data_IF_124407438721
#
_entry.id   IF_124407438721
#
_cell.length_a   1.000
_cell.length_b   1.000
_cell.length_c   1.000
_cell.angle_alpha   90.00
_cell.angle_beta   90.00
_cell.angle_gamma   90.00
#
_symmetry.space_group_name_H-M   'P 1'
#
loop_
_entity.id
_entity.type
_entity.pdbx_description
1 polymer ?
#
# COMPACT_ATOMS: atom_id res chain seq x y z
N UNK A 1 -25.48 -18.31 -35.70
CA UNK A 1 -27.13 -18.20 -35.01
C UNK A 1 -27.37 -19.48 -34.07
N UNK A 2 -27.12 -19.83 -32.82
CA UNK A 2 -27.89 -21.08 -31.97
C UNK A 2 -29.23 -21.64 -32.51
N UNK A 3 -29.63 -22.36 -33.25
CA UNK A 3 -30.43 -22.84 -33.39
C UNK A 3 -30.89 -23.52 -33.10
N UNK A 4 -30.42 -24.89 -31.98
CA UNK A 4 -31.34 -25.65 -31.21
C UNK A 4 -30.83 -26.01 -29.98
N UNK A 5 -31.89 -26.28 -29.23
CA UNK A 5 -31.54 -26.15 -27.68
C UNK A 5 -30.27 -27.00 -27.32
N UNK A 6 -29.67 -28.11 -27.91
CA UNK A 6 -28.68 -28.55 -27.73
C UNK A 6 -27.13 -28.12 -28.27
N UNK A 7 -27.29 -27.00 -29.24
CA UNK A 7 -26.10 -26.41 -29.49
C UNK A 7 -26.40 -25.50 -28.49
N UNK A 8 -27.40 -24.60 -27.48
CA UNK A 8 -27.37 -23.50 -26.89
C UNK A 8 -26.33 -24.22 -25.66
N UNK A 9 -26.61 -25.37 -25.29
CA UNK A 9 -26.06 -26.26 -24.06
C UNK A 9 -24.76 -26.26 -24.07
N UNK A 10 -24.29 -26.66 -25.11
CA UNK A 10 -22.76 -26.77 -26.18
C UNK A 10 -22.27 -25.68 -25.61
N UNK A 11 -22.48 -24.34 -26.41
CA UNK A 11 -22.01 -23.40 -26.20
C UNK A 11 -21.80 -22.75 -25.21
N UNK A 12 -22.78 -22.66 -23.97
CA UNK A 12 -22.86 -22.46 -22.31
C UNK A 12 -21.78 -22.66 -21.72
N UNK A 13 -21.74 -24.55 -22.04
CA UNK A 13 -21.22 -25.74 -20.94
C UNK A 13 -19.60 -24.79 -21.51
N UNK A 14 -18.56 -24.73 -23.12
CA UNK A 14 -17.81 -24.57 -23.62
C UNK A 14 -17.36 -23.16 -23.22
N UNK A 15 -18.70 -21.88 -23.09
CA UNK A 15 -18.11 -20.75 -22.48
C UNK A 15 -17.75 -20.56 -20.97
N UNK A 16 -17.94 -21.38 -20.64
CA UNK A 16 -17.53 -21.67 -19.14
C UNK A 16 -16.84 -22.80 -18.55
N UNK A 17 -16.88 -23.90 -19.45
CA UNK A 17 -15.87 -24.70 -19.20
C UNK A 17 -14.13 -24.27 -19.56
N UNK A 18 -13.98 -23.68 -20.91
CA UNK A 18 -13.24 -23.23 -21.24
C UNK A 18 -12.49 -22.25 -20.92
N UNK A 19 -12.74 -21.11 -20.72
CA UNK A 19 -11.98 -19.94 -19.26
C UNK A 19 -11.70 -20.88 -18.39
N UNK A 20 -12.48 -21.58 -18.00
CA UNK A 20 -11.70 -22.61 -16.38
C UNK A 20 -10.93 -23.18 -16.57
N UNK A 21 -10.38 -23.89 -17.51
CA UNK A 21 -9.33 -24.64 -17.98
C UNK A 21 -8.54 -24.37 -18.13
N UNK A 22 -8.61 -22.90 -18.74
CA UNK A 22 -7.47 -21.94 -19.06
C UNK A 22 -6.89 -21.54 -17.65
N UNK A 23 -7.72 -20.53 -17.37
CA UNK A 23 -7.49 -20.16 -15.83
C UNK A 23 -6.38 -21.36 -15.10
N UNK A 24 -7.00 -22.65 -14.67
CA UNK A 24 -6.49 -23.48 -13.88
C UNK A 24 -5.17 -23.68 -14.54
N UNK A 25 -4.84 -23.67 -15.80
CA UNK A 25 -3.36 -24.43 -16.76
C UNK A 25 -2.49 -22.77 -15.73
N UNK A 26 -3.24 -21.80 -16.70
CA UNK A 26 -2.53 -20.31 -16.18
C UNK A 26 -1.69 -20.59 -14.70
N UNK A 27 -2.69 -20.60 -14.00
CA UNK A 27 -2.68 -20.97 -12.08
C UNK A 27 -1.58 -22.15 -12.19
N UNK A 28 -1.56 -23.45 -12.92
CA UNK A 28 -0.16 -24.26 -12.75
C UNK A 28 0.85 -24.02 -13.65
N UNK A 29 0.70 -23.30 -14.50
CA UNK A 29 2.15 -22.90 -15.26
C UNK A 29 2.68 -21.30 -14.39
N UNK A 30 1.92 -20.91 -13.66
CA UNK A 30 2.40 -19.30 -12.78
C UNK A 30 3.02 -20.67 -11.42
N UNK A 31 2.24 -21.40 -10.87
CA UNK A 31 2.62 -21.93 -9.59
C UNK A 31 3.31 -23.33 -9.68
N UNK A 32 4.14 -24.49 -11.17
CA UNK A 32 4.30 -25.03 -11.76
C UNK A 32 5.95 -24.56 -10.81
N UNK A 33 6.76 -23.41 -10.78
CA UNK A 33 8.06 -23.37 -10.64
C UNK A 33 7.74 -22.59 -9.23
N UNK A 34 6.81 -22.62 -7.87
CA UNK A 34 6.87 -22.51 -6.76
C UNK A 34 6.23 -23.69 -6.04
N UNK A 35 7.31 -24.12 -5.40
CA UNK A 35 7.54 -24.93 -4.52
C UNK A 35 6.48 -24.30 -2.92
N UNK A 36 5.36 -24.62 -2.88
CA UNK A 36 4.86 -23.70 -1.55
C UNK A 36 4.86 -24.80 -0.43
N UNK A 37 5.70 -24.47 0.44
CA UNK A 37 6.07 -25.02 1.38
C UNK A 37 5.06 -25.05 2.25
N UNK A 38 4.07 -25.97 2.30
CA UNK A 38 3.49 -25.78 3.43
C UNK A 38 3.57 -25.76 4.93
N UNK A 39 5.22 -25.24 5.37
CA UNK A 39 5.78 -24.92 6.62
C UNK A 39 6.78 -24.11 6.65
N UNK A 40 6.24 -22.70 5.69
CA UNK A 40 6.82 -21.53 5.40
C UNK A 40 6.66 -21.10 6.46
N UNK A 41 7.54 -20.04 6.93
CA UNK A 41 7.62 -19.45 7.54
C UNK A 41 7.12 -17.96 7.65
N UNK A 42 6.30 -18.04 6.61
CA UNK A 42 5.57 -16.62 6.13
C UNK A 42 3.98 -16.52 7.08
N UNK A 43 4.24 -17.59 7.76
CA UNK A 43 2.78 -17.70 8.60
C UNK A 43 3.04 -18.36 9.91
N UNK A 44 3.80 -18.09 10.56
CA UNK A 44 4.85 -18.51 12.01
C UNK A 44 4.48 -17.62 12.63
N UNK A 45 4.30 -18.06 13.73
CA UNK A 45 3.86 -17.11 15.40
C UNK A 45 4.95 -15.83 15.19
N UNK A 46 6.27 -16.45 14.81
CA UNK A 46 7.24 -15.37 14.78
C UNK A 46 6.77 -14.35 13.97
N UNK A 47 6.50 -14.59 12.84
CA UNK A 47 6.34 -13.13 11.66
C UNK A 47 4.89 -12.92 11.83
N UNK A 48 4.23 -12.83 12.72
CA UNK A 48 3.28 -12.38 13.38
C UNK A 48 3.38 -11.64 14.59
N UNK A 49 4.29 -12.41 15.79
CA UNK A 49 4.88 -11.44 16.58
C UNK A 49 5.88 -9.88 16.08
N UNK A 50 6.00 -10.46 14.88
CA UNK A 50 6.62 -9.43 14.24
C UNK A 50 6.00 -7.98 13.71
N UNK A 51 4.95 -8.24 12.96
CA UNK A 51 3.98 -7.27 12.84
C UNK A 51 3.36 -6.81 14.19
N UNK A 52 3.29 -7.41 15.11
CA UNK A 52 2.09 -6.58 16.18
C UNK A 52 3.50 -5.92 16.97
N UNK A 53 4.75 -5.52 17.33
CA UNK A 53 5.37 -4.89 17.29
C UNK A 53 4.64 -3.36 17.83
N UNK A 54 4.02 -2.68 19.39
CA UNK A 54 3.15 -1.98 19.43
C UNK A 54 3.96 -0.57 18.67
N UNK A 55 3.86 0.02 17.69
CA UNK A 55 4.31 2.00 17.37
C UNK A 55 4.34 2.81 18.08
N UNK A 56 4.26 2.44 19.06
CA UNK A 56 3.87 3.11 20.29
C UNK A 56 4.91 3.46 21.26
N UNK A 57 6.43 2.93 21.03
CA UNK A 57 7.66 2.70 21.58
C UNK A 57 8.61 4.19 21.45
N UNK A 58 7.96 5.20 20.42
CA UNK A 58 8.50 6.31 20.15
C UNK A 58 8.20 7.45 21.04
N UNK A 59 7.57 7.23 21.78
CA UNK A 59 7.44 8.99 22.84
C UNK A 59 8.22 8.86 23.60
N UNK A 60 9.38 8.50 23.67
CA UNK A 60 10.36 8.87 24.83
C UNK A 60 10.96 10.27 24.56
N UNK A 61 10.06 11.26 25.00
CA UNK A 61 10.75 12.62 25.45
C UNK A 61 12.48 12.42 26.23
N UNK A 62 12.74 13.31 25.31
CA UNK A 62 14.34 13.93 25.32
C UNK A 62 14.30 14.30 26.87
N UNK A 63 15.15 13.62 28.02
CA UNK A 63 16.19 13.96 28.84
C UNK A 63 16.29 13.25 29.56
N UNK A 64 17.88 13.69 29.89
CA UNK A 64 19.24 12.94 30.68
C UNK A 64 19.79 11.45 30.39
N UNK A 65 20.95 11.75 29.58
CA UNK A 65 21.83 11.26 29.85
C UNK A 65 22.42 9.70 29.68
N UNK A 66 23.52 9.57 28.84
CA UNK A 66 24.53 8.24 29.26
C UNK A 66 24.56 7.67 27.54
N UNK A 67 25.51 7.39 27.18
CA UNK A 67 26.32 6.27 26.39
C UNK A 67 25.76 4.83 26.32
N UNK A 68 26.32 4.88 24.39
CA UNK A 68 26.53 3.87 24.03
C UNK A 68 26.12 2.39 23.45
N UNK A 69 24.98 2.11 22.43
CA UNK A 69 25.59 1.28 21.39
C UNK A 69 24.49 1.17 20.16
N UNK A 70 25.47 1.03 19.65
CA UNK A 70 24.82 1.35 17.93
C UNK A 70 24.42 0.51 17.55
N UNK A 71 22.86 0.43 17.28
CA UNK A 71 22.84 0.21 15.86
C UNK A 71 22.19 1.66 14.90
N UNK A 72 22.74 1.84 14.03
CA UNK A 72 22.27 2.76 12.97
C UNK A 72 20.83 2.41 12.06
N UNK A 73 19.88 1.58 12.85
CA UNK A 73 18.50 1.82 11.85
C UNK A 73 18.33 3.46 12.18
N UNK A 74 18.76 3.92 10.82
CA UNK A 74 18.17 5.19 10.59
C UNK A 74 16.62 4.67 10.85
N UNK A 75 16.30 6.20 11.75
CA UNK A 75 14.96 6.16 12.22
C UNK A 75 14.58 7.05 11.21
N UNK A 76 13.73 6.30 10.13
CA UNK A 76 13.02 6.82 9.04
C UNK A 76 11.89 7.65 9.40
N UNK A 77 12.24 8.92 8.79
CA UNK A 77 11.39 10.35 8.83
C UNK A 77 9.66 9.85 9.59
N UNK A 78 9.52 10.18 10.17
CA UNK A 78 7.11 9.76 10.78
C UNK A 78 6.91 9.69 9.46
N UNK A 79 7.36 10.42 8.46
CA UNK A 79 6.34 11.07 7.04
C UNK A 79 7.11 9.46 6.16
N UNK A 80 8.18 9.61 6.26
CA UNK A 80 8.75 8.37 5.47
C UNK A 80 7.68 7.25 5.67
N UNK A 81 8.51 6.61 6.97
CA UNK A 81 7.15 6.04 7.32
C UNK A 81 6.04 5.31 7.05
N UNK A 82 5.30 6.62 7.46
CA UNK A 82 3.51 6.23 6.90
C UNK A 82 3.57 5.92 5.29
N UNK A 83 4.49 6.72 5.08
CA UNK A 83 4.33 6.61 2.85
C UNK A 83 4.99 5.31 3.04
N UNK A 84 5.71 4.62 3.05
CA UNK A 84 5.79 3.26 2.87
C UNK A 84 5.13 2.33 3.75
N UNK A 85 4.61 2.49 4.49
CA UNK A 85 3.52 1.21 4.99
C UNK A 85 1.78 1.76 3.86
N UNK A 86 1.59 2.67 3.82
CA UNK A 86 0.05 3.21 3.59
C UNK A 86 0.26 3.72 1.89
N UNK A 87 0.92 5.17 2.34
CA UNK A 87 0.74 5.35 0.89
C UNK A 87 1.18 5.38 -0.33
N UNK A 88 2.30 4.76 -0.42
CA UNK A 88 3.35 4.43 -1.35
C UNK A 88 2.21 3.41 -2.23
N UNK A 89 1.09 2.33 -2.11
CA UNK A 89 0.56 1.53 -2.11
C UNK A 89 -0.60 2.11 -3.53
N UNK A 90 -0.79 3.63 -3.34
CA UNK A 90 -1.51 4.30 -4.57
C UNK A 90 -0.36 5.15 -5.16
N UNK A 91 0.29 6.04 -4.35
CA UNK A 91 0.85 7.14 -4.84
C UNK A 91 2.44 6.86 -5.38
N UNK A 92 2.85 5.33 -5.62
CA UNK A 92 4.19 4.84 -6.46
C UNK A 92 3.45 4.88 -8.00
N UNK A 93 2.23 4.38 -7.96
CA UNK A 93 2.16 3.64 -9.38
C UNK A 93 1.09 5.14 -10.29
N UNK A 94 0.45 5.53 -9.06
CA UNK A 94 -0.70 6.87 -9.58
C UNK A 94 -1.77 5.83 -9.49
N UNK A 95 -1.93 4.64 -8.66
CA UNK A 95 -3.13 3.96 -9.12
C UNK A 95 -4.45 4.72 -8.88
N UNK A 96 -5.56 4.50 -9.55
CA UNK A 96 -7.11 5.24 -9.87
C UNK A 96 -6.97 6.83 -9.75
N UNK A 97 -5.81 6.96 -10.57
CA UNK A 97 -5.33 8.88 -10.47
C UNK A 97 -4.99 9.37 -9.23
N UNK A 98 -3.95 8.65 -8.22
CA UNK A 98 -3.36 9.30 -7.63
C UNK A 98 -2.53 10.12 -7.99
N UNK A 99 -2.05 11.07 -7.30
CA UNK A 99 -0.80 12.41 -7.79
C UNK A 99 0.71 10.75 -7.62
N UNK A 100 1.22 10.45 -8.43
CA UNK A 100 2.49 10.13 -8.67
C UNK A 100 3.65 10.77 -7.63
N UNK A 101 4.31 10.26 -6.64
CA UNK A 101 5.12 10.46 -5.97
C UNK A 101 6.25 11.14 -6.81
N UNK A 102 7.19 12.13 -6.37
CA UNK A 102 7.92 12.60 -7.36
C UNK A 102 7.67 13.14 -8.96
N UNK A 103 6.39 13.50 -9.38
CA UNK A 103 6.00 13.53 -10.24
C UNK A 103 5.44 15.30 -9.98
N UNK A 104 6.94 15.74 -10.85
CA UNK A 104 6.78 17.57 -10.43
C UNK A 104 5.54 18.27 -11.33
N UNK A 105 5.28 17.75 -12.10
CA UNK A 105 3.95 17.92 -13.23
C UNK A 105 2.99 18.32 -12.77
N UNK A 106 2.36 16.45 -12.38
CA UNK A 106 1.58 16.33 -11.61
C UNK A 106 1.14 17.39 -9.94
N UNK A 107 2.41 17.79 -9.11
CA UNK A 107 2.63 18.24 -7.67
C UNK A 107 2.49 19.55 -7.99
N UNK A 108 2.97 20.19 -9.44
CA UNK A 108 3.17 22.02 -9.18
C UNK A 108 1.85 22.46 -8.87
N UNK A 109 0.53 22.57 -8.89
CA UNK A 109 -0.75 23.33 -8.72
C UNK A 109 -1.21 23.03 -7.26
N UNK A 110 -0.65 21.73 -6.81
CA UNK A 110 -1.03 20.95 -5.31
C UNK A 110 0.23 21.52 -4.35
N UNK A 111 1.31 22.11 -4.91
CA UNK A 111 2.13 22.67 -3.52
C UNK A 111 1.78 24.05 -3.72
N UNK A 112 1.34 24.88 -4.39
CA UNK A 112 0.67 26.15 -4.28
C UNK A 112 -0.15 25.96 -2.98
N UNK A 113 -0.88 24.72 -2.62
CA UNK A 113 -2.11 24.97 -2.12
C UNK A 113 -1.62 24.89 -0.52
N UNK A 114 -0.28 24.47 -0.23
CA UNK A 114 0.66 24.65 1.00
C UNK A 114 0.36 23.19 1.49
N UNK A 115 1.04 22.55 2.46
CA UNK A 115 1.05 21.49 3.34
C UNK A 115 -0.49 21.22 4.38
N UNK A 116 -0.52 22.69 4.95
CA UNK A 116 -1.61 22.47 6.06
C UNK A 116 -3.07 21.68 4.88
N UNK A 117 -3.44 22.19 3.57
CA UNK A 117 -4.65 22.45 3.24
C UNK A 117 -4.24 20.87 2.26
N UNK A 118 -3.50 20.52 1.86
CA UNK A 118 -3.03 19.17 1.28
C UNK A 118 -3.64 17.91 2.39
N UNK A 119 -2.87 18.21 4.15
CA UNK A 119 -2.84 17.40 4.93
C UNK A 119 -4.43 17.49 5.03
N UNK A 120 -5.29 18.41 5.18
CA UNK A 120 -6.58 18.31 5.42
C UNK A 120 -7.60 17.43 4.97
N UNK A 121 -7.20 17.47 3.53
CA UNK A 121 -7.68 16.57 2.39
C UNK A 121 -7.08 15.62 2.35
N UNK A 122 -6.10 14.98 2.82
CA UNK A 122 -5.88 13.71 3.29
C UNK A 122 -6.74 13.13 4.25
N UNK A 123 -6.56 13.93 5.29
CA UNK A 123 -7.63 13.54 6.59
C UNK A 123 -9.31 13.30 6.16
N UNK A 124 -9.94 14.40 5.44
CA UNK A 124 -11.18 14.14 5.05
C UNK A 124 -11.43 13.00 3.93
N UNK A 125 -10.39 12.52 3.83
CA UNK A 125 -10.63 12.06 2.28
C UNK A 125 -10.62 13.21 0.82
N UNK A 126 -10.31 12.75 -0.14
CA UNK A 126 -10.35 13.12 -1.94
C UNK A 126 -10.54 12.36 -2.76
N UNK A 127 -11.57 12.63 -3.36
CA UNK A 127 -11.67 11.67 -4.59
C UNK A 127 -11.76 10.39 -4.47
N UNK A 128 -10.88 9.32 -5.27
CA UNK A 128 -10.67 7.71 -4.83
C UNK A 128 -9.86 7.97 -3.50
N UNK A 129 -9.08 8.82 -2.67
CA UNK A 129 -8.30 8.71 -1.83
C UNK A 129 -9.22 8.45 -0.59
N UNK A 130 -9.48 7.33 0.49
CA UNK A 130 -10.24 7.15 1.43
C UNK A 130 -9.65 8.56 2.54
N UNK A 131 -10.67 8.55 3.52
CA UNK A 131 -10.15 9.33 4.64
C UNK A 131 -9.08 8.91 5.46
N UNK A 132 -8.33 9.88 5.67
CA UNK A 132 -6.90 9.46 6.75
C UNK A 132 -5.45 8.34 5.30
N UNK A 133 -6.63 8.52 4.03
CA UNK A 133 -5.41 7.44 3.01
C UNK A 133 -5.43 6.25 3.31
N UNK A 134 -6.20 5.88 4.21
CA UNK A 134 -6.47 4.25 4.93
C UNK A 134 -5.58 4.10 6.12
N UNK A 135 -5.14 4.93 6.44
CA UNK A 135 -4.45 5.21 7.85
C UNK A 135 -5.39 5.43 8.98
N UNK A 136 -6.07 4.66 9.36
CA UNK A 136 -7.19 4.68 10.82
C UNK A 136 -6.62 5.03 11.65
N UNK A 137 -5.38 4.46 11.98
CA UNK A 137 -4.69 4.51 13.27
C UNK A 137 -3.09 5.79 13.46
N UNK A 138 -3.17 6.37 12.17
CA UNK A 138 -2.08 7.20 12.08
C UNK A 138 -2.82 8.66 12.72
N UNK A 139 -2.16 9.69 13.58
CA UNK A 139 -2.20 10.15 13.88
C UNK A 139 -2.61 11.86 12.73
N UNK A 140 -3.09 13.03 13.11
CA UNK A 140 -3.16 13.58 12.11
C UNK A 140 -1.49 14.68 11.76
N UNK A 141 -0.86 14.49 12.54
CA UNK A 141 0.86 14.95 12.26
C UNK A 141 1.20 13.87 11.69
N UNK A 142 1.22 12.51 11.73
CA UNK A 142 1.76 11.50 11.19
C UNK A 142 1.42 11.95 9.35
N UNK A 143 0.01 11.90 9.55
CA UNK A 143 -0.50 12.36 8.19
C UNK A 143 0.39 13.07 7.78
N UNK A 144 0.31 15.02 8.18
CA UNK A 144 0.78 15.87 7.94
C UNK A 144 2.12 15.65 7.27
N UNK A 145 3.29 14.93 8.24
CA UNK A 145 4.53 14.63 7.95
C UNK A 145 4.73 13.40 6.99
N UNK A 146 3.86 12.94 6.49
CA UNK A 146 4.03 12.10 5.12
C UNK A 146 3.34 12.86 4.06
N UNK A 147 2.77 13.73 3.80
CA UNK A 147 2.24 14.99 3.47
C UNK A 147 3.75 15.73 3.20
N UNK A 148 3.87 15.93 3.99
CA UNK A 148 5.74 16.94 3.77
C UNK A 148 6.52 16.09 3.29
N UNK A 149 6.45 14.72 3.59
CA UNK A 149 7.65 13.85 2.73
C UNK A 149 7.44 14.03 1.47
N UNK A 150 6.19 13.46 0.80
CA UNK A 150 5.97 13.67 -0.66
C UNK A 150 6.28 14.80 -1.44
N UNK A 151 5.88 16.05 -0.59
CA UNK A 151 5.86 17.17 -1.05
C UNK A 151 8.02 17.61 -1.29
N UNK A 152 8.18 17.02 -0.38
CA UNK A 152 9.85 17.21 -0.47
C UNK A 152 10.22 16.65 -1.66
N UNK A 153 9.65 15.33 -1.57
CA UNK A 153 10.04 14.52 -3.49
C UNK A 153 9.72 15.25 -4.59
N UNK A 154 9.52 16.54 -4.64
CA UNK A 154 8.78 17.35 -5.92
C UNK A 154 9.49 18.51 -5.61
N UNK A 155 10.09 18.93 -4.39
CA UNK A 155 10.96 20.55 -4.47
C UNK A 155 11.63 20.28 -5.88
#
# INVERSE_FOLDING_TARGET
MISTPKQLITVVVLAFAVPLTIILLIVQFITGGIKVDPNSSAMSEQAIAKRMNPLSANKSNQMAGGSSSESVAVALDPGESLYNTVCQACHTAGIAGAPKTGDKTAWSERMKLGSDTLSKSVINGKNMMPARGGATNASNDDIRAAVDFMLSKVK
#
